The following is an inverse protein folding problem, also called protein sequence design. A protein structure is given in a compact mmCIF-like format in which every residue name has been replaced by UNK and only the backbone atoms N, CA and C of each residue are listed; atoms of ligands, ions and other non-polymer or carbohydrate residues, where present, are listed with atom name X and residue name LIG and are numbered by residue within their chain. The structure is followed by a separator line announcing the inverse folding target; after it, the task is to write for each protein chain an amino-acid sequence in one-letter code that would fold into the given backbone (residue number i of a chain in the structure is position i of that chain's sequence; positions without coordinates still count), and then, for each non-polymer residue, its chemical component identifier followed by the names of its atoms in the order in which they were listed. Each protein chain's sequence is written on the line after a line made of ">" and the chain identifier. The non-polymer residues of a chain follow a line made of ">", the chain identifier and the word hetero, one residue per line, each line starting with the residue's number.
data_IF_019871213387
#
_entry.id   IF_019871213387
#
_cell.length_a   1.000
_cell.length_b   1.000
_cell.length_c   1.000
_cell.angle_alpha   90.00
_cell.angle_beta   90.00
_cell.angle_gamma   90.00
#
_symmetry.space_group_name_H-M   'P 1'
#
loop_
_entity.id
_entity.type
_entity.pdbx_description
1 polymer ?
#
# COMPACT_ATOMS: atom_id res chain seq x y z
N UNK A 1 -6.69 -15.42 -24.11
CA UNK A 1 -7.17 -14.65 -22.98
C UNK A 1 -6.49 -14.69 -21.88
N UNK A 2 -5.45 -13.97 -21.09
CA UNK A 2 -4.54 -13.76 -20.06
C UNK A 2 -5.24 -13.80 -18.75
N UNK A 3 -5.68 -14.64 -18.10
CA UNK A 3 -6.36 -14.46 -16.77
C UNK A 3 -5.23 -13.40 -16.09
N UNK A 4 -5.98 -13.10 -14.83
CA UNK A 4 -5.63 -11.90 -14.26
C UNK A 4 -5.77 -12.47 -12.37
N UNK A 5 -4.83 -12.23 -11.75
CA UNK A 5 -5.04 -11.96 -10.18
C UNK A 5 -4.66 -10.57 -9.81
N UNK A 6 -5.67 -10.79 -8.39
CA UNK A 6 -5.62 -9.25 -8.25
C UNK A 6 -5.18 -9.43 -6.63
N UNK A 7 -4.74 -8.15 -6.28
CA UNK A 7 -4.84 -8.27 -4.77
C UNK A 7 -5.27 -6.68 -4.61
N UNK A 8 -5.28 -6.46 -3.11
CA UNK A 8 -5.37 -5.07 -2.55
C UNK A 8 -4.74 -5.36 -1.39
N UNK A 9 -3.72 -4.01 -1.06
CA UNK A 9 -3.33 -3.59 0.16
C UNK A 9 -3.35 -2.11 1.20
N UNK A 10 -3.77 -2.24 2.15
CA UNK A 10 -3.80 -1.11 2.91
C UNK A 10 -2.75 -0.71 3.14
N UNK A 11 -2.39 0.69 3.57
CA UNK A 11 -1.11 1.47 3.72
C UNK A 11 -1.81 2.76 4.82
N UNK A 12 -1.45 3.19 5.76
CA UNK A 12 -1.18 4.04 6.40
C UNK A 12 -0.36 5.41 6.15
N UNK A 13 -1.00 6.20 5.60
CA UNK A 13 -0.69 7.32 5.22
C UNK A 13 -0.61 8.62 5.73
N UNK A 14 -0.36 8.98 7.00
CA UNK A 14 -0.82 9.86 7.86
C UNK A 14 -0.50 11.67 7.08
N UNK A 15 -1.10 11.93 6.34
CA UNK A 15 -0.17 13.68 5.70
C UNK A 15 -0.99 14.59 6.04
N UNK A 16 -0.32 14.67 7.67
CA UNK A 16 -1.25 15.83 8.43
C UNK A 16 0.36 17.21 7.87
N UNK A 17 -0.46 17.91 7.56
CA UNK A 17 0.38 19.10 7.14
C UNK A 17 1.33 19.63 8.15
N UNK A 18 1.25 19.59 9.63
CA UNK A 18 2.10 19.50 10.33
C UNK A 18 3.04 18.28 10.55
N UNK A 19 4.16 18.13 10.04
CA UNK A 19 5.04 17.33 9.57
C UNK A 19 5.97 16.48 10.40
N UNK A 20 5.44 16.70 12.20
CA UNK A 20 6.48 15.76 13.03
C UNK A 20 6.04 14.64 13.42
N UNK A 21 4.53 14.20 12.57
CA UNK A 21 4.40 12.98 12.80
C UNK A 21 2.81 12.07 11.53
N UNK A 22 4.24 12.36 10.37
CA UNK A 22 3.75 11.62 9.23
C UNK A 22 3.71 9.83 9.95
N UNK A 23 2.92 9.18 10.03
CA UNK A 23 2.67 7.57 10.29
C UNK A 23 2.10 6.91 8.75
N UNK A 24 3.45 6.47 8.59
CA UNK A 24 3.00 5.23 7.87
C UNK A 24 3.19 4.30 8.64
N UNK A 25 2.46 3.21 7.53
CA UNK A 25 2.04 1.96 7.97
C UNK A 25 1.78 0.64 6.72
N UNK A 26 2.73 -0.46 7.22
CA UNK A 26 1.86 -1.20 6.29
C UNK A 26 2.31 -2.77 7.13
N UNK A 27 1.07 -3.91 6.73
CA UNK A 27 0.80 -4.75 7.35
C UNK A 27 1.38 -6.10 6.50
N UNK A 28 2.48 -6.24 6.19
CA UNK A 28 3.10 -7.60 6.02
C UNK A 28 2.73 -8.96 5.78
N UNK A 29 2.09 -9.65 4.94
CA UNK A 29 1.96 -10.87 5.59
C UNK A 29 3.00 -11.99 6.07
N UNK A 30 2.70 -12.53 7.09
CA UNK A 30 3.80 -13.60 7.43
C UNK A 30 4.62 -12.47 8.48
N UNK A 31 4.49 -11.36 8.78
CA UNK A 31 5.41 -10.60 9.82
C UNK A 31 4.60 -10.56 10.96
N UNK A 32 5.09 -10.53 12.04
CA UNK A 32 4.49 -10.26 13.23
C UNK A 32 3.88 -8.85 13.67
N UNK A 33 4.93 -7.77 13.43
CA UNK A 33 4.47 -6.55 13.21
C UNK A 33 4.87 -5.55 12.07
N UNK A 34 3.80 -4.90 11.78
CA UNK A 34 3.70 -3.71 10.97
C UNK A 34 5.02 -2.86 10.82
N UNK A 35 5.04 -2.77 8.96
CA UNK A 35 6.56 -2.06 9.48
C UNK A 35 5.68 -0.77 9.02
N UNK A 36 6.59 0.09 9.95
CA UNK A 36 6.07 1.68 10.68
C UNK A 36 6.44 2.92 10.15
N UNK A 37 7.44 2.64 9.35
CA UNK A 37 8.19 3.92 8.74
C UNK A 37 7.86 3.79 6.92
N UNK A 38 7.71 4.66 6.28
CA UNK A 38 7.84 5.52 5.28
C UNK A 38 8.76 4.58 4.18
N UNK A 39 10.29 4.59 4.44
CA UNK A 39 10.74 3.09 3.73
C UNK A 39 10.63 1.79 4.02
N UNK A 40 9.81 1.57 5.20
CA UNK A 40 9.26 -0.19 4.92
C UNK A 40 8.41 -0.33 4.19
N UNK A 41 7.42 0.51 4.14
CA UNK A 41 6.43 0.74 2.96
C UNK A 41 6.47 0.98 1.75
N UNK A 42 7.71 1.78 1.59
CA UNK A 42 8.02 1.98 0.20
C UNK A 42 8.39 0.21 -0.51
N UNK A 43 9.73 -0.04 0.22
CA UNK A 43 10.38 -1.16 0.27
C UNK A 43 9.24 -2.36 -0.13
N UNK A 44 8.37 -2.64 0.57
CA UNK A 44 7.37 -3.67 0.48
C UNK A 44 6.52 -3.31 -0.64
N UNK A 45 6.05 -2.34 -1.26
CA UNK A 45 5.45 -1.81 -2.06
C UNK A 45 6.37 -1.83 -3.85
N UNK A 46 7.95 -1.95 -3.57
CA UNK A 46 8.71 -2.04 -4.63
C UNK A 46 8.63 -3.43 -4.83
N UNK A 47 8.57 -3.89 -3.62
CA UNK A 47 9.14 -5.75 -3.70
C UNK A 47 7.70 -6.32 -4.87
N UNK A 48 6.50 -6.03 -3.98
CA UNK A 48 5.45 -6.28 -5.07
C UNK A 48 5.51 -6.20 -6.59
N UNK A 49 5.83 -5.04 -7.01
CA UNK A 49 6.84 -4.66 -8.74
C UNK A 49 7.68 -5.45 -8.77
N UNK A 50 8.60 -5.61 -8.18
CA UNK A 50 9.44 -6.85 -8.67
C UNK A 50 8.41 -8.91 -8.75
N UNK A 51 8.08 -8.59 -7.56
CA UNK A 51 7.44 -10.23 -7.83
C UNK A 51 5.98 -10.12 -9.10
N UNK A 52 5.97 -9.21 -9.98
CA UNK A 52 5.09 -8.67 -11.17
C UNK A 52 3.76 -8.37 -10.50
N UNK A 53 4.00 -7.69 -9.85
CA UNK A 53 2.55 -7.11 -9.57
C UNK A 53 2.58 -5.68 -10.15
N UNK A 54 0.98 -5.45 -10.57
CA UNK A 54 1.09 -4.07 -11.64
C UNK A 54 -0.01 -3.10 -10.90
N UNK A 55 0.65 -1.70 -10.33
CA UNK A 55 -0.62 -1.16 -9.03
C UNK A 55 -1.35 -0.27 -10.39
N UNK A 56 -2.34 -0.66 -9.97
CA UNK A 56 -3.71 -0.34 -11.52
C UNK A 56 -4.76 0.59 -10.84
N UNK A 57 -4.93 0.47 -9.32
CA UNK A 57 -5.35 1.85 -8.59
C UNK A 57 -5.45 2.29 -7.34
N UNK A 58 -5.46 3.55 -7.32
CA UNK A 58 -5.23 3.87 -5.44
C UNK A 58 -6.47 4.36 -5.32
N UNK A 59 -7.10 4.13 -3.64
CA UNK A 59 -8.06 4.97 -3.49
C UNK A 59 -7.76 5.24 -1.93
N UNK A 60 -7.62 6.75 -1.71
CA UNK A 60 -7.64 7.12 -0.56
C UNK A 60 -8.85 7.65 0.18
N UNK A 61 -8.28 6.57 1.29
CA UNK A 61 -9.65 6.96 2.72
C UNK A 61 -8.89 8.35 3.19
N UNK A 62 -9.79 9.13 3.38
CA UNK A 62 -10.00 10.96 4.45
C UNK A 62 -10.66 10.68 5.60
N UNK A 63 -10.31 11.25 6.73
CA UNK A 63 -10.72 11.31 8.02
C UNK A 63 -11.70 12.66 7.73
N UNK A 64 -12.89 12.49 8.98
CA UNK A 64 -13.88 13.82 8.72
C UNK A 64 -13.57 15.05 8.70
N UNK A 65 -12.28 15.38 9.02
CA UNK A 65 -11.00 16.92 8.67
C UNK A 65 -10.32 17.38 7.35
N UNK A 66 -10.95 15.93 6.91
CA UNK A 66 -9.94 16.25 5.29
C UNK A 66 -8.70 15.33 5.22
N UNK A 67 -8.42 15.25 5.95
CA UNK A 67 -6.63 14.80 6.18
C UNK A 67 -6.72 13.24 5.91
N UNK A 68 -5.97 12.77 4.84
CA UNK A 68 -5.52 11.69 4.40
C UNK A 68 -4.78 10.76 5.28
N UNK A 69 -5.23 9.99 5.47
CA UNK A 69 -4.53 9.05 6.94
C UNK A 69 -4.67 7.22 6.41
N UNK A 70 -5.08 6.93 4.96
CA UNK A 70 -5.22 5.60 4.86
C UNK A 70 -4.94 5.65 3.07
N UNK A 71 -4.29 4.52 2.26
CA UNK A 71 -4.98 4.27 0.89
C UNK A 71 -4.75 3.30 0.98
N UNK A 72 -6.02 2.72 -0.10
CA UNK A 72 -5.71 1.47 -0.81
C UNK A 72 -5.21 0.99 -1.95
N UNK A 73 -4.22 0.38 -1.99
CA UNK A 73 -3.25 0.04 -3.84
C UNK A 73 -4.22 -1.48 -4.11
N UNK A 74 -4.62 -1.23 -5.19
CA UNK A 74 -4.95 -2.44 -6.10
C UNK A 74 -3.98 -2.56 -7.05
N UNK A 75 -3.81 -3.74 -7.20
CA UNK A 75 -2.55 -4.42 -8.02
C UNK A 75 -3.23 -5.38 -8.75
N UNK A 76 -2.72 -5.93 -10.19
CA UNK A 76 -3.02 -7.12 -10.86
C UNK A 76 -1.55 -8.33 -11.35
N UNK A 77 -1.78 -9.01 -11.40
CA UNK A 77 -0.19 -9.84 -11.64
C UNK A 77 -0.96 -11.02 -12.90
N UNK A 78 -0.46 -10.89 -14.29
CA UNK A 78 -1.23 -12.33 -15.23
C UNK A 78 -0.55 -13.48 -14.63
N UNK A 79 -1.36 -14.65 -14.28
CA UNK A 79 -1.61 -16.08 -13.90
C UNK A 79 -0.65 -16.60 -14.71
N UNK A 80 0.44 -17.71 -14.12
CA UNK A 80 1.44 -18.45 -15.30
C UNK A 80 0.66 -19.21 -15.74
N UNK A 81 1.14 -19.80 -17.06
CA UNK A 81 0.56 -20.27 -17.96
C UNK A 81 0.35 -21.97 -17.28
#
# INVERSE_FOLDING_TARGET
>A
MTKYEYKFLQIDINLSPILKLARWGVQVPGEKKARDTMEGVEAYVTDLGREGWELVAVVCGNERTGIITRAVLFFKRPLPE
#
